data_IF_111605821457
#
_entry.id   IF_111605821457
#
_cell.length_a   1.000
_cell.length_b   1.000
_cell.length_c   1.000
_cell.angle_alpha   90.00
_cell.angle_beta   90.00
_cell.angle_gamma   90.00
#
_symmetry.space_group_name_H-M   'P 1'
#
loop_
_entity.id
_entity.type
_entity.pdbx_description
1 polymer ?
#
# COMPACT_ATOMS: atom_id res chain seq x y z
N UNK A 1 -10.63 1.12 -6.14
CA UNK A 1 -10.78 -0.75 -6.67
C UNK A 1 -9.50 -1.29 -6.74
N UNK A 2 -9.34 -2.78 -5.72
CA UNK A 2 -8.44 -3.34 -5.87
C UNK A 2 -8.42 -4.36 -7.28
N UNK A 3 -9.58 -4.76 -7.11
CA UNK A 3 -9.86 -5.88 -8.00
C UNK A 3 -11.54 -5.24 -8.79
N UNK A 4 -11.81 -5.96 -9.88
CA UNK A 4 -12.70 -5.84 -10.63
C UNK A 4 -12.73 -7.33 -11.13
N UNK A 5 -13.92 -7.85 -10.83
CA UNK A 5 -14.67 -8.98 -11.71
C UNK A 5 -16.01 -8.63 -12.75
N UNK A 6 -16.48 -9.13 -13.66
CA UNK A 6 -17.61 -9.50 -14.45
C UNK A 6 -18.22 -10.73 -13.93
N UNK A 7 -19.42 -10.82 -13.48
CA UNK A 7 -20.42 -12.05 -13.43
C UNK A 7 -21.18 -11.66 -14.14
N UNK A 8 -22.44 -12.76 -14.31
CA UNK A 8 -23.35 -12.79 -15.08
C UNK A 8 -24.52 -11.80 -14.60
N UNK A 9 -24.34 -11.34 -13.60
CA UNK A 9 -25.16 -10.76 -12.41
C UNK A 9 -24.98 -9.22 -12.62
N UNK A 10 -23.55 -9.02 -12.90
CA UNK A 10 -22.85 -7.81 -13.52
C UNK A 10 -21.61 -7.17 -12.94
N UNK A 11 -21.09 -6.52 -12.78
CA UNK A 11 -19.66 -5.84 -12.57
C UNK A 11 -19.70 -5.99 -11.01
N UNK A 12 -19.13 -6.68 -10.66
CA UNK A 12 -17.75 -6.87 -8.98
C UNK A 12 -17.02 -5.95 -8.99
N UNK A 13 -16.99 -5.11 -7.65
CA UNK A 13 -15.72 -4.42 -7.70
C UNK A 13 -15.52 -4.56 -6.17
N UNK A 14 -14.16 -5.09 -5.76
CA UNK A 14 -13.63 -5.19 -4.31
C UNK A 14 -12.51 -4.29 -4.48
N UNK A 15 -12.66 -3.77 -3.10
CA UNK A 15 -11.68 -3.24 -2.22
C UNK A 15 -11.62 -3.54 -1.43
N UNK A 16 -10.04 -2.83 -0.29
CA UNK A 16 -9.38 -3.20 0.93
C UNK A 16 -10.55 -3.56 2.15
N UNK A 17 -11.54 -2.81 1.92
CA UNK A 17 -12.48 -2.57 3.19
C UNK A 17 -13.98 -3.21 2.43
N UNK A 18 -14.74 -2.36 1.40
CA UNK A 18 -15.46 -2.74 0.84
C UNK A 18 -16.03 -3.62 -0.54
N UNK A 19 -16.65 -4.52 -1.05
CA UNK A 19 -17.09 -5.01 -2.21
C UNK A 19 -18.58 -4.50 -2.59
N UNK A 20 -18.21 -4.27 -3.67
CA UNK A 20 -19.50 -3.59 -4.37
C UNK A 20 -19.97 -4.16 -5.72
N UNK A 21 -21.26 -4.89 -5.93
CA UNK A 21 -22.08 -5.67 -6.57
C UNK A 21 -23.39 -5.22 -7.18
N UNK A 22 -23.13 -3.74 -7.61
CA UNK A 22 -24.68 -2.68 -7.55
C UNK A 22 -25.20 -2.33 -6.18
N UNK A 23 -24.44 -2.46 -4.96
CA UNK A 23 -24.49 -1.99 -3.91
C UNK A 23 -23.08 -2.58 -3.41
N UNK A 24 -23.00 -1.67 -2.29
CA UNK A 24 -21.58 -1.69 -1.48
C UNK A 24 -21.96 -2.14 -0.08
N UNK A 25 -21.20 -2.88 0.33
CA UNK A 25 -21.03 -3.92 1.49
C UNK A 25 -19.86 -3.90 1.86
N UNK A 26 -19.47 -3.94 3.40
CA UNK A 26 -17.93 -4.77 4.06
C UNK A 26 -17.75 -5.82 3.65
N UNK A 27 -16.36 -5.95 2.77
CA UNK A 27 -15.91 -7.29 2.00
C UNK A 27 -15.96 -8.66 2.75
N UNK A 28 -17.16 -9.33 2.83
CA UNK A 28 -16.83 -10.70 3.15
C UNK A 28 -15.82 -11.30 3.04
N UNK A 29 -15.07 -11.85 3.89
CA UNK A 29 -14.28 -13.09 3.75
C UNK A 29 -14.40 -14.01 4.54
N UNK A 30 -13.70 -15.37 4.26
CA UNK A 30 -13.77 -16.60 4.90
C UNK A 30 -12.78 -16.41 6.11
N UNK A 31 -13.79 -16.88 7.31
CA UNK A 31 -12.91 -16.95 8.73
C UNK A 31 -11.32 -17.26 8.60
N UNK A 32 -11.07 -17.81 7.82
CA UNK A 32 -9.59 -18.51 7.72
C UNK A 32 -8.57 -17.00 7.09
N UNK A 33 -9.03 -16.16 6.11
CA UNK A 33 -8.76 -15.24 5.47
C UNK A 33 -9.08 -13.88 6.02
N UNK A 34 -9.93 -13.75 7.22
CA UNK A 34 -10.07 -12.15 7.66
C UNK A 34 -8.65 -12.03 8.45
N UNK A 35 -8.17 -13.15 9.55
CA UNK A 35 -6.69 -12.14 10.17
C UNK A 35 -5.85 -11.67 9.34
N UNK A 36 -5.31 -12.08 7.82
CA UNK A 36 -5.03 -11.92 6.61
C UNK A 36 -5.31 -10.53 6.19
N UNK A 37 -6.44 -9.92 5.89
CA UNK A 37 -7.33 -9.48 5.54
C UNK A 37 -6.76 -8.06 6.35
N UNK A 38 -6.99 -8.40 8.02
CA UNK A 38 -7.16 -7.29 9.13
C UNK A 38 -5.58 -6.84 8.71
N UNK A 39 -4.65 -8.00 9.09
CA UNK A 39 -2.90 -7.34 8.84
C UNK A 39 -2.49 -6.48 7.76
N UNK A 40 -3.34 -6.97 6.60
CA UNK A 40 -3.10 -6.17 5.09
C UNK A 40 -3.60 -4.83 5.57
N UNK A 41 -4.78 -4.65 6.19
CA UNK A 41 -5.26 -3.35 6.47
C UNK A 41 -4.62 -2.43 7.09
N UNK A 42 -3.91 -2.97 8.30
CA UNK A 42 -3.00 -2.38 9.55
C UNK A 42 -1.73 -2.12 8.47
N UNK A 43 -1.08 -2.94 7.59
CA UNK A 43 0.26 -3.02 7.49
C UNK A 43 0.07 -1.20 6.40
N UNK A 44 -1.33 -0.79 5.63
CA UNK A 44 -1.46 -0.09 4.68
C UNK A 44 -1.94 1.04 5.67
N UNK A 45 -2.48 1.68 6.84
CA UNK A 45 -2.47 2.24 7.47
C UNK A 45 -1.14 2.97 8.41
N UNK A 46 -0.41 1.91 8.53
CA UNK A 46 0.89 2.05 9.16
C UNK A 46 2.18 2.83 8.21
N UNK A 47 1.88 2.23 6.82
CA UNK A 47 2.60 2.70 5.77
C UNK A 47 2.16 4.85 5.89
N UNK A 48 0.93 4.71 5.36
CA UNK A 48 0.34 5.98 5.41
C UNK A 48 1.22 7.11 6.53
N UNK A 49 0.91 6.16 7.65
CA UNK A 49 1.48 7.38 8.99
C UNK A 49 2.79 7.21 9.07
N UNK A 50 3.73 6.23 8.61
CA UNK A 50 5.26 6.44 8.56
C UNK A 50 5.17 7.52 7.65
N UNK A 51 4.60 7.52 6.38
CA UNK A 51 4.82 8.06 5.22
C UNK A 51 5.45 9.75 5.08
N UNK A 52 3.86 9.77 6.16
CA UNK A 52 3.55 11.31 6.39
C UNK A 52 4.65 11.50 7.80
N UNK A 53 4.96 11.10 8.75
CA UNK A 53 6.19 11.32 9.61
C UNK A 53 7.39 12.14 8.66
N UNK A 54 7.82 10.90 7.67
CA UNK A 54 8.91 11.12 6.82
C UNK A 54 9.10 12.63 5.67
N UNK A 55 7.57 12.76 5.23
CA UNK A 55 7.63 14.02 4.95
C UNK A 55 7.65 15.32 5.35
N UNK A 56 6.50 15.29 6.75
CA UNK A 56 7.15 16.25 7.97
C UNK A 56 8.44 16.84 8.21
N UNK A 57 9.00 15.38 8.51
CA UNK A 57 10.55 15.46 8.78
C UNK A 57 11.44 15.56 7.69
N UNK A 58 11.33 15.77 6.28
CA UNK A 58 11.78 16.41 5.27
C UNK A 58 11.58 17.93 5.22
N UNK A 59 10.66 18.29 5.36
CA UNK A 59 9.91 19.54 5.54
C UNK A 59 10.29 20.30 6.48
N UNK A 60 10.67 19.66 7.82
CA UNK A 60 11.64 20.72 8.89
C UNK A 60 12.79 20.51 8.14
N UNK A 61 13.37 19.34 7.66
CA UNK A 61 15.17 19.13 6.94
C UNK A 61 15.15 20.54 5.70
N UNK A 62 13.93 21.19 5.30
CA UNK A 62 14.39 22.06 4.36
C UNK A 62 14.55 23.65 4.69
N UNK A 63 13.62 23.56 5.67
CA UNK A 63 13.61 24.92 6.42
C UNK A 63 15.01 24.88 7.52
N UNK A 64 15.34 23.85 8.00
CA UNK A 64 16.10 23.81 9.08
C UNK A 64 17.63 23.78 8.33
N UNK A 65 18.29 24.65 7.39
CA UNK A 65 19.07 24.82 6.47
C UNK A 65 20.39 24.48 7.46
N UNK A 66 20.37 23.80 8.33
CA UNK A 66 21.45 23.93 9.63
C UNK A 66 21.91 22.88 10.25
N UNK A 67 22.73 21.83 9.45
CA UNK A 67 23.17 20.80 9.83
C UNK A 67 22.98 19.68 9.74
N UNK A 68 22.94 18.90 8.75
CA UNK A 68 24.10 17.91 8.33
C UNK A 68 24.09 16.13 9.65
N UNK A 69 23.01 15.85 9.98
CA UNK A 69 23.15 14.31 10.99
C UNK A 69 22.25 13.90 10.75
N UNK A 70 20.73 14.60 11.08
CA UNK A 70 19.08 14.04 10.70
C UNK A 70 18.39 13.25 9.58
N UNK A 71 19.41 13.85 7.95
CA UNK A 71 18.71 12.64 7.60
C UNK A 71 18.75 11.32 6.90
N UNK A 72 19.75 10.79 8.27
CA UNK A 72 19.58 9.23 7.94
C UNK A 72 18.16 8.50 8.58
N UNK A 73 17.74 9.24 9.34
CA UNK A 73 16.35 8.93 10.42
C UNK A 73 15.16 8.45 9.42
N UNK A 74 15.21 10.24 8.53
CA UNK A 74 14.41 10.10 7.44
C UNK A 74 14.74 9.12 6.83
N UNK A 75 15.51 8.82 5.93
CA UNK A 75 15.78 7.84 5.20
C UNK A 75 15.13 6.25 5.54
N UNK A 76 16.06 6.13 6.81
CA UNK A 76 15.68 4.64 7.59
C UNK A 76 13.26 4.62 7.24
N UNK A 77 12.85 5.84 8.11
CA UNK A 77 11.29 5.72 7.95
C UNK A 77 10.87 5.00 6.78
N UNK A 78 11.26 5.79 5.69
CA UNK A 78 10.72 5.78 4.67
C UNK A 78 11.27 4.53 4.30
N UNK A 79 12.28 3.69 4.38
CA UNK A 79 12.46 2.60 3.84
C UNK A 79 11.47 1.62 5.05
N UNK A 80 11.03 1.35 5.89
CA UNK A 80 10.10 1.12 7.13
C UNK A 80 9.07 1.53 6.22
N UNK A 81 8.38 2.24 5.87
CA UNK A 81 7.64 2.98 4.95
C UNK A 81 7.32 1.84 4.23
N UNK A 82 8.19 1.86 3.18
CA UNK A 82 8.06 0.80 2.04
C UNK A 82 8.13 -0.79 2.13
N UNK A 83 8.76 -1.29 3.43
CA UNK A 83 8.49 -2.62 3.77
C UNK A 83 6.89 -2.91 4.34
N UNK A 84 6.30 -1.93 4.75
CA UNK A 84 4.36 -1.51 5.12
C UNK A 84 3.97 -2.00 3.81
N UNK A 85 4.28 -1.14 2.76
CA UNK A 85 3.57 -0.95 1.43
C UNK A 85 3.88 -2.27 1.27
N UNK A 86 4.80 -2.66 1.05
CA UNK A 86 5.77 -4.22 0.20
C UNK A 86 4.18 -5.21 1.02
N UNK A 87 4.51 -5.36 2.47
CA UNK A 87 3.68 -6.56 2.97
C UNK A 87 2.54 -6.78 2.91
N UNK A 88 2.06 -5.20 2.97
CA UNK A 88 0.38 -5.21 2.27
C UNK A 88 0.10 -5.82 1.32
N UNK A 89 0.64 -5.06 0.30
CA UNK A 89 0.11 -5.81 -0.83
C UNK A 89 0.73 -7.14 -1.62
N UNK A 90 2.00 -7.55 -0.64
CA UNK A 90 2.24 -8.95 -0.54
C UNK A 90 1.04 -10.27 0.08
N UNK A 91 0.50 -9.76 1.33
CA UNK A 91 -0.17 -10.81 1.61
C UNK A 91 -1.98 -10.05 0.99
N UNK A 92 -2.24 -9.14 0.11
CA UNK A 92 -3.09 -9.02 -0.76
C UNK A 92 -3.12 -10.06 -1.81
N UNK A 93 -1.89 -9.81 -2.92
CA UNK A 93 -1.89 -10.75 -3.73
C UNK A 93 -1.92 -12.12 -3.50
N UNK A 94 -0.99 -13.01 -2.28
CA UNK A 94 -1.25 -14.00 -1.56
C UNK A 94 -2.66 -14.50 -1.75
N UNK A 95 -3.50 -13.76 -1.01
CA UNK A 95 -4.50 -14.01 -0.54
C UNK A 95 -5.69 -14.36 -1.51
N UNK A 96 -6.20 -12.74 -2.07
CA UNK A 96 -6.83 -12.77 -2.66
C UNK A 96 -7.05 -12.73 -4.46
N UNK A 97 -5.81 -12.48 -5.01
CA UNK A 97 -5.60 -13.00 -6.10
C UNK A 97 -6.41 -14.08 -7.04
N UNK A 98 -6.40 -15.12 -6.17
CA UNK A 98 -7.04 -16.49 -6.24
C UNK A 98 -8.71 -16.64 -5.74
N UNK A 99 -9.02 -15.29 -5.31
CA UNK A 99 -10.50 -15.47 -4.99
C UNK A 99 -11.16 -14.86 -5.94
N UNK A 100 -10.92 -14.29 -6.83
CA UNK A 100 -11.56 -14.19 -8.30
C UNK A 100 -11.80 -15.23 -8.85
N UNK A 101 -10.57 -15.98 -9.25
CA UNK A 101 -10.48 -17.36 -10.23
C UNK A 101 -12.05 -17.93 -11.40
N UNK A 102 -13.37 -17.40 -10.28
CA UNK A 102 -14.55 -18.11 -10.59
C UNK A 102 -15.30 -17.01 -11.01
N UNK A 103 -14.63 -15.43 -11.47
CA UNK A 103 -15.13 -14.76 -12.15
C UNK A 103 -14.80 -14.33 -13.77
N UNK A 104 -15.33 -14.37 -14.53
CA UNK A 104 -15.38 -13.60 -15.95
C UNK A 104 -14.30 -13.06 -15.43
N UNK A 105 -13.02 -12.53 -16.55
CA UNK A 105 -12.02 -11.82 -16.68
C UNK A 105 -11.52 -11.03 -15.49
N UNK A 106 -11.54 -11.51 -14.88
CA UNK A 106 -10.55 -10.68 -13.66
C UNK A 106 -9.66 -10.03 -13.62
N UNK A 107 -9.66 -8.47 -13.28
CA UNK A 107 -8.36 -7.59 -14.17
C UNK A 107 -8.55 -6.97 -12.65
N UNK A 108 -6.99 -6.45 -12.51
CA UNK A 108 -6.48 -5.41 -11.69
C UNK A 108 -7.44 -4.43 -11.77
N UNK A 109 -7.50 -3.51 -10.14
CA UNK A 109 -8.18 -1.86 -9.99
C UNK A 109 -6.88 -1.12 -10.40
N UNK A 110 -7.47 0.26 -10.31
CA UNK A 110 -6.43 1.17 -10.50
C UNK A 110 -5.92 1.11 -8.98
N UNK A 111 -5.74 1.19 -8.06
CA UNK A 111 -5.42 1.24 -6.42
C UNK A 111 -4.49 -0.17 -6.31
N UNK A 112 -4.64 -0.97 -7.33
CA UNK A 112 -3.86 -1.95 -6.77
C UNK A 112 -2.05 -1.75 -7.25
N UNK A 113 -2.46 -0.65 -9.19
CA UNK A 113 -1.46 -0.61 -9.48
C UNK A 113 -0.59 0.43 -9.12
N UNK A 114 -1.20 1.71 -8.56
CA UNK A 114 -0.93 2.93 -7.76
C UNK A 114 -0.38 2.04 -6.31
N UNK A 115 -0.55 0.84 -6.06
CA UNK A 115 0.31 0.62 -4.64
C UNK A 115 1.82 0.23 -4.95
N UNK A 116 2.01 -0.61 -5.88
CA UNK A 116 3.02 -0.93 -6.65
C UNK A 116 3.97 0.39 -6.84
N UNK A 117 3.06 1.38 -7.64
CA UNK A 117 3.89 2.24 -8.30
C UNK A 117 4.48 3.31 -6.76
N UNK A 118 3.91 3.53 -5.97
CA UNK A 118 3.91 4.20 -4.39
C UNK A 118 5.14 3.56 -4.05
N UNK A 119 5.37 1.74 -3.95
CA UNK A 119 5.96 1.05 -3.71
C UNK A 119 7.59 1.40 -4.04
N UNK A 120 7.41 1.72 -5.54
CA UNK A 120 8.74 2.11 -6.62
C UNK A 120 9.39 3.46 -6.19
N UNK A 121 8.51 4.30 -6.04
CA UNK A 121 8.80 5.50 -5.55
C UNK A 121 9.03 5.53 -4.29
N UNK A 122 8.72 5.21 -3.05
CA UNK A 122 8.73 4.75 -1.76
C UNK A 122 10.54 4.13 -1.55
N UNK A 123 10.50 3.31 -2.79
CA UNK A 123 11.70 2.18 -2.19
C UNK A 123 12.78 3.67 -3.29
N UNK A 124 12.66 3.92 -4.25
CA UNK A 124 13.63 5.43 -4.89
C UNK A 124 14.08 6.18 -3.57
N UNK A 125 13.33 7.26 -3.43
CA UNK A 125 13.51 8.07 -2.92
C UNK A 125 14.05 7.74 -0.97
N UNK A 126 13.75 6.52 -0.54
CA UNK A 126 14.54 6.34 0.38
C UNK A 126 15.68 5.83 0.19
N UNK A 127 15.89 5.34 -0.60
CA UNK A 127 17.71 4.77 -1.28
C UNK A 127 18.39 6.33 -1.86
N UNK A 128 17.61 7.92 -1.92
CA UNK A 128 17.97 8.48 -2.86
C UNK A 128 18.40 9.43 -1.31
N UNK A 129 17.74 9.07 -0.40
CA UNK A 129 17.71 10.29 0.79
C UNK A 129 19.05 9.24 1.60
N UNK A 130 18.93 8.42 1.21
CA UNK A 130 20.54 7.57 1.91
C UNK A 130 22.15 8.11 1.13
N UNK A 131 21.67 7.87 -0.04
CA UNK A 131 22.91 8.07 -1.42
C UNK A 131 23.53 9.77 -1.03
N UNK A 132 22.55 10.52 -1.28
CA UNK A 132 22.85 12.14 -1.05
C UNK A 132 23.36 13.04 -0.04
N UNK A 133 23.75 12.04 1.45
CA UNK A 133 24.32 12.35 2.32
C UNK A 133 26.20 11.39 2.04
N UNK A 134 26.33 10.65 0.76
CA UNK A 134 27.55 10.19 0.76
C UNK A 134 28.79 11.30 0.24
N UNK A 135 28.58 12.91 0.41
CA UNK A 135 29.06 14.07 -0.18
C UNK A 135 29.08 15.35 1.41
#
# INVERSE_FOLDING_TARGET
VWMVGSSTMGTVSSGLWLLCNGTCMALPVSSNDEASLRAAQAFMILSIIFSVIALAMFVVQLFTLEKGKRFYITGAIMLVCWLCILIGVSIYTARFTGMMRDFERPHHGYCFILAWICFCFSFITGILYLVLRKK
#
